data_IF_747887351753
#
_entry.id   IF_747887351753
#
_cell.length_a   1.000
_cell.length_b   1.000
_cell.length_c   1.000
_cell.angle_alpha   90.00
_cell.angle_beta   90.00
_cell.angle_gamma   90.00
#
_symmetry.space_group_name_H-M   'P 1'
#
loop_
_entity.id
_entity.type
_entity.pdbx_description
1 polymer ?
#
# COMPACT_ATOMS: atom_id res chain seq x y z
N UNK A 1 -18.45 31.06 17.46
CA UNK A 1 -18.50 29.81 16.79
C UNK A 1 -17.49 29.69 16.43
N UNK A 2 -16.47 28.60 17.38
CA UNK A 2 -15.53 27.56 17.13
C UNK A 2 -15.55 26.71 16.18
N UNK A 3 -15.48 26.68 15.11
CA UNK A 3 -15.36 25.11 14.22
C UNK A 3 -14.40 24.65 15.03
N UNK A 4 -15.27 23.51 15.97
CA UNK A 4 -14.19 22.39 16.24
C UNK A 4 -13.87 21.63 15.00
N UNK A 5 -12.17 22.05 15.14
CA UNK A 5 -11.33 20.68 14.11
C UNK A 5 -11.99 19.73 14.17
N UNK A 6 -13.05 19.45 13.16
CA UNK A 6 -13.22 17.51 13.60
C UNK A 6 -11.73 16.92 13.12
N UNK A 7 -11.37 16.45 14.26
CA UNK A 7 -10.13 15.45 13.93
C UNK A 7 -10.91 14.15 13.10
N UNK A 8 -9.84 14.04 12.04
CA UNK A 8 -10.44 12.91 11.09
C UNK A 8 -10.75 11.98 11.93
N UNK A 9 -10.72 10.89 11.95
CA UNK A 9 -11.32 9.34 13.01
C UNK A 9 -9.91 8.57 12.54
N UNK A 10 -9.21 8.33 13.60
CA UNK A 10 -8.12 7.15 13.93
C UNK A 10 -7.95 6.54 12.40
N UNK A 11 -7.15 6.47 12.06
CA UNK A 11 -6.82 5.61 10.66
C UNK A 11 -6.77 4.36 11.37
N UNK A 12 -7.43 3.74 10.67
CA UNK A 12 -6.87 1.86 10.69
C UNK A 12 -5.43 1.52 10.85
N UNK A 13 -5.02 0.44 12.07
CA UNK A 13 -4.02 0.69 12.62
C UNK A 13 -2.86 -0.22 10.80
N UNK A 14 -3.33 -0.24 9.98
CA UNK A 14 -2.85 -0.88 8.67
C UNK A 14 -2.24 0.18 8.14
N UNK A 15 -3.42 1.08 8.11
CA UNK A 15 -2.98 2.61 7.16
C UNK A 15 -2.23 3.43 7.80
N UNK A 16 -1.80 3.38 9.20
CA UNK A 16 -1.85 4.21 10.19
C UNK A 16 0.25 3.40 9.81
N UNK A 17 0.24 2.37 9.77
CA UNK A 17 1.66 1.87 10.02
C UNK A 17 2.01 2.05 8.69
N UNK A 18 1.58 2.15 7.62
CA UNK A 18 1.68 2.21 6.32
C UNK A 18 2.67 4.24 6.31
N UNK A 19 1.67 4.44 6.66
CA UNK A 19 2.04 6.13 6.83
C UNK A 19 3.25 6.43 7.48
N UNK A 20 3.10 5.51 8.78
CA UNK A 20 4.30 6.28 9.47
C UNK A 20 5.99 5.60 9.19
N UNK A 21 5.47 4.25 8.09
CA UNK A 21 7.11 3.56 8.20
C UNK A 21 7.51 3.64 6.68
N UNK A 22 6.25 3.72 5.46
CA UNK A 22 6.79 3.24 4.18
C UNK A 22 6.26 4.15 3.07
N UNK A 23 5.58 5.45 3.57
CA UNK A 23 5.28 6.28 2.57
C UNK A 23 6.37 7.30 2.26
N UNK A 24 7.10 7.58 3.10
CA UNK A 24 8.13 8.69 2.93
C UNK A 24 9.19 8.00 1.91
N UNK A 25 9.84 6.43 1.96
CA UNK A 25 10.14 5.86 0.94
C UNK A 25 9.74 5.95 -0.37
N UNK A 26 8.42 5.65 -0.39
CA UNK A 26 7.21 5.77 -1.53
C UNK A 26 7.48 7.43 -2.22
N UNK A 27 7.37 8.09 -1.22
CA UNK A 27 6.83 9.50 -1.96
C UNK A 27 8.76 10.35 -2.51
N UNK A 28 9.82 9.43 -2.10
CA UNK A 28 11.12 10.14 -2.79
C UNK A 28 11.36 8.91 -4.12
N UNK A 29 10.73 8.09 -4.20
CA UNK A 29 10.97 7.57 -5.70
C UNK A 29 10.06 6.96 -6.11
N UNK A 30 10.05 6.83 -7.26
CA UNK A 30 9.34 6.88 -8.75
C UNK A 30 8.15 5.92 -8.36
N UNK A 31 6.89 6.33 -8.36
CA UNK A 31 5.99 5.00 -7.93
C UNK A 31 5.81 3.96 -8.87
N UNK A 32 5.61 3.07 -8.28
CA UNK A 32 5.52 1.90 -9.56
C UNK A 32 4.08 1.56 -10.26
N UNK A 33 4.25 1.33 -11.34
CA UNK A 33 2.59 1.74 -12.01
C UNK A 33 1.86 -0.07 -11.88
N UNK A 34 2.63 -0.37 -11.09
CA UNK A 34 1.52 -1.53 -10.79
C UNK A 34 1.14 -1.36 -8.95
N UNK A 35 1.56 -0.37 -8.44
CA UNK A 35 0.93 -0.03 -6.95
C UNK A 35 0.10 0.92 -6.91
N UNK A 36 -1.08 0.41 -6.21
CA UNK A 36 -2.56 1.05 -6.20
C UNK A 36 -2.95 2.22 -4.98
N UNK A 37 -2.29 1.98 -4.05
CA UNK A 37 -2.11 2.47 -2.88
C UNK A 37 -2.78 1.59 -2.05
N UNK A 38 -4.15 1.97 -1.52
CA UNK A 38 -5.20 1.61 -0.19
C UNK A 38 -5.96 0.78 -1.45
N UNK A 39 -6.56 0.59 -2.22
CA UNK A 39 -7.57 -0.13 -2.94
C UNK A 39 -8.20 -0.95 -2.24
N UNK A 40 -9.98 -1.19 -2.14
CA UNK A 40 -10.40 -2.26 -1.62
C UNK A 40 -10.19 -3.92 -2.22
N UNK A 41 -10.65 -4.59 -1.85
CA UNK A 41 -10.49 -6.00 -2.93
C UNK A 41 -11.15 -6.17 -4.14
N UNK A 42 -12.23 -5.92 -4.41
CA UNK A 42 -13.44 -5.91 -4.91
C UNK A 42 -13.07 -4.89 -6.30
N UNK A 43 -12.24 -3.74 -5.97
CA UNK A 43 -11.67 -2.42 -6.79
C UNK A 43 -10.61 -3.24 -7.78
N UNK A 44 -9.54 -4.12 -6.62
CA UNK A 44 -8.39 -5.24 -7.40
C UNK A 44 -8.95 -6.08 -8.43
N UNK A 45 -9.87 -6.86 -7.98
CA UNK A 45 -10.84 -7.74 -8.41
C UNK A 45 -11.18 -7.11 -10.28
N UNK A 46 -12.20 -6.38 -9.96
CA UNK A 46 -12.61 -5.56 -11.03
C UNK A 46 -11.59 -4.98 -12.10
N UNK A 47 -9.93 -4.44 -11.48
CA UNK A 47 -9.20 -3.99 -12.71
C UNK A 47 -8.57 -5.27 -13.01
N UNK A 48 -8.15 -6.55 -12.80
CA UNK A 48 -7.50 -7.55 -12.98
C UNK A 48 -8.50 -8.56 -14.27
N UNK A 49 -9.96 -8.13 -13.59
CA UNK A 49 -11.01 -9.16 -14.74
C UNK A 49 -10.79 -9.44 -15.63
N UNK A 50 -10.25 -8.16 -16.72
CA UNK A 50 -10.15 -8.06 -18.30
C UNK A 50 -8.22 -7.86 -18.68
N UNK A 51 -7.70 -8.25 -17.46
CA UNK A 51 -6.52 -8.56 -17.73
C UNK A 51 -5.93 -9.97 -18.22
N UNK A 52 -4.75 -9.55 -18.95
CA UNK A 52 -3.88 -10.96 -19.53
C UNK A 52 -3.55 -12.01 -18.51
N UNK A 53 -3.91 -12.97 -18.42
CA UNK A 53 -2.99 -14.22 -17.08
C UNK A 53 -1.56 -13.45 -16.67
N UNK A 54 -1.05 -13.70 -15.76
CA UNK A 54 -0.49 -13.21 -14.46
C UNK A 54 -0.71 -11.86 -14.59
N UNK A 55 -1.21 -10.87 -14.73
CA UNK A 55 -0.97 -9.33 -14.22
C UNK A 55 -1.96 -9.18 -13.31
N UNK A 56 -1.07 -8.57 -12.74
CA UNK A 56 -0.55 -7.92 -11.30
C UNK A 56 -0.55 -6.55 -10.71
N UNK A 57 -1.49 -6.55 -9.64
CA UNK A 57 -0.91 -5.01 -8.80
C UNK A 57 -0.45 -5.78 -7.35
N UNK A 58 -0.34 -4.47 -6.23
CA UNK A 58 -0.01 -4.42 -5.21
C UNK A 58 -0.67 -3.11 -4.46
N UNK A 59 -1.68 -3.55 -3.23
CA UNK A 59 -2.06 -2.61 -2.63
C UNK A 59 -1.63 -2.77 -0.96
N UNK A 60 -1.97 -2.08 -0.81
CA UNK A 60 -1.75 -1.56 0.95
C UNK A 60 -3.10 -2.39 1.84
N UNK A 61 -2.48 -3.20 2.38
CA UNK A 61 -3.62 -4.54 3.08
C UNK A 61 -4.64 -4.03 4.06
N UNK A 62 -5.94 -4.16 3.97
CA UNK A 62 -7.22 -3.81 4.22
C UNK A 62 -7.25 -4.66 5.59
N UNK A 63 -6.71 -5.98 5.57
CA UNK A 63 -6.82 -6.78 6.43
C UNK A 63 -5.68 -7.22 7.69
N UNK A 64 -4.25 -7.15 7.48
CA UNK A 64 -3.26 -6.95 8.07
C UNK A 64 -2.14 -5.82 7.97
N UNK A 65 -1.34 -5.67 8.49
CA UNK A 65 0.36 -4.85 8.82
C UNK A 65 0.87 -5.37 7.54
N UNK A 66 1.18 -4.86 6.31
CA UNK A 66 1.47 -4.92 5.07
C UNK A 66 0.79 -4.61 3.86
N UNK A 67 1.14 -5.58 2.44
CA UNK A 67 1.02 -5.30 1.45
C UNK A 67 -0.25 -6.74 0.94
N UNK A 68 -0.54 -6.59 -0.08
CA UNK A 68 -1.49 -7.76 -0.47
C UNK A 68 -1.11 -7.71 -2.43
N UNK A 69 -0.48 -8.53 -2.46
CA UNK A 69 -0.04 -8.77 -4.48
C UNK A 69 -1.74 -9.33 -4.45
N UNK A 70 -2.28 -8.84 -5.58
CA UNK A 70 -3.13 -9.15 -6.55
C UNK A 70 -3.21 -9.63 -8.02
N UNK A 71 -3.36 -10.56 -8.16
CA UNK A 71 -3.16 -10.97 -9.38
C UNK A 71 -4.22 -11.96 -10.21
N UNK A 72 -4.30 -12.05 -11.90
CA UNK A 72 -5.47 -12.49 -12.31
C UNK A 72 -4.61 -14.25 -13.14
N UNK A 73 -5.05 -15.08 -12.26
CA UNK A 73 -5.41 -16.68 -12.50
C UNK A 73 -6.13 -16.92 -13.58
N UNK A 74 -6.08 -18.36 -13.74
CA UNK A 74 -6.53 -19.05 -15.08
C UNK A 74 -8.10 -19.17 -14.34
N UNK A 75 -8.21 -18.85 -13.36
CA UNK A 75 -10.08 -19.22 -13.06
C UNK A 75 -10.07 -18.03 -11.93
N UNK A 76 -9.59 -17.35 -11.51
CA UNK A 76 -10.14 -16.75 -10.25
C UNK A 76 -9.07 -15.24 -10.07
N UNK A 77 -9.25 -13.83 -9.66
CA UNK A 77 -8.77 -13.27 -9.01
C UNK A 77 -7.22 -13.58 -8.05
N UNK A 78 -6.55 -14.27 -7.80
CA UNK A 78 -5.72 -14.27 -6.16
C UNK A 78 -5.35 -13.03 -5.47
N UNK A 79 -5.07 -12.92 -4.21
CA UNK A 79 -4.71 -12.41 -3.35
C UNK A 79 -3.84 -13.19 -2.53
N UNK A 80 -2.66 -12.92 -2.42
CA UNK A 80 -1.52 -13.33 -1.11
C UNK A 80 -0.95 -11.65 -0.22
N UNK A 81 -0.92 -12.29 0.84
CA UNK A 81 -0.37 -11.62 2.02
C UNK A 81 0.86 -11.25 1.54
N UNK A 82 1.66 -9.93 1.77
CA UNK A 82 3.03 -9.84 1.92
C UNK A 82 3.53 -8.97 2.98
N UNK A 83 4.15 -9.73 4.11
CA UNK A 83 4.45 -9.22 5.27
C UNK A 83 5.54 -8.22 5.39
N UNK A 84 6.04 -7.23 6.20
CA UNK A 84 6.76 -6.90 6.16
C UNK A 84 7.73 -7.42 7.76
N UNK A 85 8.52 -7.71 6.88
CA UNK A 85 9.27 -8.48 8.72
C UNK A 85 9.81 -7.47 9.28
N UNK A 86 10.50 -8.13 11.35
CA UNK A 86 10.89 -7.11 11.90
C UNK A 86 12.65 -6.53 11.33
N UNK A 87 13.38 -7.06 10.37
CA UNK A 87 14.52 -7.27 9.61
C UNK A 87 14.36 -6.51 8.53
N UNK A 88 13.11 -5.61 7.85
CA UNK A 88 12.65 -5.17 7.07
C UNK A 88 12.85 -5.54 5.89
N UNK A 89 12.85 -6.72 5.50
CA UNK A 89 12.57 -7.75 4.25
C UNK A 89 10.68 -8.30 4.47
N UNK A 90 10.83 -8.35 3.22
CA UNK A 90 9.38 -8.76 2.83
C UNK A 90 8.88 -10.89 2.32
N UNK A 91 8.04 -10.73 2.74
CA UNK A 91 7.70 -12.22 2.69
C UNK A 91 6.36 -12.37 2.46
N UNK A 92 5.95 -13.19 1.01
CA UNK A 92 5.11 -13.77 1.22
C UNK A 92 4.88 -15.29 2.08
N UNK A 93 3.61 -15.29 2.92
CA UNK A 93 3.80 -16.44 4.16
C UNK A 93 3.87 -17.92 3.24
N UNK A 94 4.77 -18.53 3.17
CA UNK A 94 4.88 -20.46 2.68
C UNK A 94 6.05 -20.03 1.93
N UNK A 95 6.72 -18.97 1.21
CA UNK A 95 7.29 -18.90 0.16
C UNK A 95 9.08 -18.92 0.66
N UNK A 96 9.93 -19.52 0.52
CA UNK A 96 11.18 -19.88 0.97
C UNK A 96 12.35 -18.44 1.23
N UNK A 97 11.97 -17.38 0.34
CA UNK A 97 12.73 -16.32 0.09
C UNK A 97 12.08 -14.95 0.66
N UNK A 98 12.85 -14.51 0.92
CA UNK A 98 12.99 -12.97 1.37
C UNK A 98 13.24 -11.65 0.78
N UNK A 99 12.95 -10.76 0.46
CA UNK A 99 13.03 -9.59 -0.02
C UNK A 99 13.52 -8.49 0.27
N UNK A 100 14.36 -7.89 -0.21
CA UNK A 100 14.35 -6.40 0.20
C UNK A 100 13.46 -5.16 -0.04
N UNK A 101 12.62 -5.31 -1.23
CA UNK A 101 12.12 -4.62 -1.47
C UNK A 101 10.76 -5.17 -2.78
N UNK A 102 9.54 -4.35 -2.32
CA UNK A 102 8.57 -4.92 -3.24
C UNK A 102 8.80 -4.62 -4.97
N UNK A 103 9.98 -4.25 -5.03
CA UNK A 103 10.62 -4.16 -6.57
C UNK A 103 11.01 -5.57 -6.71
N UNK A 104 11.72 -6.06 -6.20
CA UNK A 104 12.84 -7.12 -6.25
C UNK A 104 11.99 -8.10 -5.94
N UNK A 105 10.78 -8.46 -5.08
CA UNK A 105 9.35 -9.48 -4.62
C UNK A 105 9.00 -9.58 -5.98
N UNK A 106 8.62 -8.73 -7.30
CA UNK A 106 8.12 -8.81 -8.02
C UNK A 106 9.34 -9.14 -9.18
N UNK A 107 10.18 -8.15 -9.41
CA UNK A 107 10.91 -8.96 -9.96
C UNK A 107 11.67 -10.42 -10.24
N UNK A 108 11.35 -11.24 -8.86
CA UNK A 108 11.56 -12.10 -8.72
C UNK A 108 10.05 -13.32 -9.16
N UNK A 109 9.30 -13.14 -8.68
CA UNK A 109 8.25 -13.60 -9.24
C UNK A 109 7.64 -13.25 -10.71
N UNK A 110 8.35 -12.65 -11.19
CA UNK A 110 8.26 -12.69 -12.63
C UNK A 110 9.35 -13.64 -13.39
N UNK A 111 10.20 -14.60 -12.39
CA UNK A 111 10.67 -15.72 -13.28
C UNK A 111 10.58 -16.80 -12.31
N UNK A 112 10.27 -16.58 -11.05
CA UNK A 112 10.03 -17.36 -10.36
C UNK A 112 8.85 -17.87 -9.80
N UNK A 113 7.66 -19.11 -10.33
CA UNK A 113 6.43 -19.06 -9.86
C UNK A 113 6.25 -19.32 -8.15
N UNK A 114 5.38 -18.58 -8.45
CA UNK A 114 4.60 -18.60 -6.99
C UNK A 114 4.46 -19.97 -6.46
N UNK A 115 4.61 -20.73 -5.12
CA UNK A 115 4.53 -21.86 -4.68
C UNK A 115 3.08 -22.21 -4.04
N UNK A 116 2.48 -23.13 -3.70
CA UNK A 116 2.66 -24.25 -4.85
C UNK A 116 1.89 -23.90 -6.12
N UNK A 117 1.39 -23.03 -6.63
CA UNK A 117 0.33 -22.45 -7.43
C UNK A 117 1.14 -22.87 -8.90
N UNK A 118 2.45 -22.44 -9.17
CA UNK A 118 2.96 -22.62 -10.32
C UNK A 118 2.52 -21.30 -11.34
N UNK A 119 2.66 -20.23 -10.64
CA UNK A 119 1.65 -18.78 -11.29
C UNK A 119 2.87 -17.96 -11.50
N UNK A 120 3.25 -17.46 -12.46
CA UNK A 120 4.27 -16.48 -12.53
C UNK A 120 3.27 -14.84 -12.80
N UNK A 121 4.17 -13.97 -11.62
CA UNK A 121 3.42 -12.33 -12.62
C UNK A 121 4.01 -12.45 -14.07
N UNK A 122 3.61 -11.55 -14.54
CA UNK A 122 3.11 -11.08 -15.96
C UNK A 122 3.66 -9.63 -16.28
N UNK A 123 2.30 -8.92 -16.37
CA UNK A 123 2.24 -7.37 -16.47
C UNK A 123 1.63 -6.59 -15.58
N UNK A 124 2.13 -5.23 -15.01
CA UNK A 124 1.73 -4.33 -14.12
C UNK A 124 0.74 -4.39 -14.62
N UNK A 125 -0.79 -4.11 -14.01
CA UNK A 125 -1.87 -3.78 -13.91
C UNK A 125 -1.54 -1.95 -13.89
N UNK A 126 -2.29 -1.77 -14.35
CA UNK A 126 -1.70 0.19 -14.14
C UNK A 126 -3.05 1.10 -13.60
N UNK A 127 -2.85 1.56 -13.00
CA UNK A 127 -4.10 2.65 -12.97
C UNK A 127 -5.12 2.92 -13.65
N UNK A 128 -6.13 2.68 -13.66
CA UNK A 128 -7.42 3.61 -14.59
C UNK A 128 -6.93 5.16 -15.10
N UNK A 129 -6.72 5.97 -14.25
CA UNK A 129 -6.72 7.41 -14.04
C UNK A 129 -5.50 7.61 -13.84
N UNK A 130 -4.07 7.72 -14.63
CA UNK A 130 -2.75 8.52 -14.10
C UNK A 130 -3.31 10.16 -13.52
N UNK A 131 -4.36 10.73 -13.97
CA UNK A 131 -4.33 12.07 -13.22
C UNK A 131 -4.79 11.94 -11.96
N UNK A 132 -5.76 11.35 -12.08
CA UNK A 132 -6.49 10.59 -10.03
C UNK A 132 -6.12 9.65 -9.58
N UNK A 133 -4.36 9.64 -9.03
CA UNK A 133 -3.70 8.10 -8.92
C UNK A 133 -4.07 7.44 -8.09
N UNK A 134 -4.60 5.94 -7.56
CA UNK A 134 -5.22 5.30 -6.73
C UNK A 134 -4.28 5.76 -5.30
N UNK A 135 -3.06 5.65 -5.01
CA UNK A 135 -2.26 6.38 -4.20
C UNK A 135 -2.13 7.95 -3.95
N UNK A 136 -3.07 8.61 -4.43
CA UNK A 136 -3.09 10.08 -3.77
C UNK A 136 -3.73 10.13 -2.47
N UNK A 137 -4.76 9.97 -2.14
CA UNK A 137 -5.26 9.69 -0.72
C UNK A 137 -4.24 9.65 -0.08
N UNK A 138 -2.81 8.93 -0.27
CA UNK A 138 -2.54 8.08 1.20
C UNK A 138 -1.49 9.44 1.49
N UNK A 139 -0.56 10.26 0.17
CA UNK A 139 0.25 11.39 0.27
C UNK A 139 -0.50 12.26 0.41
N UNK A 140 -1.75 12.19 0.63
CA UNK A 140 -2.65 13.70 1.06
C UNK A 140 -2.27 13.93 2.74
N UNK A 141 -3.29 12.34 3.22
CA UNK A 141 -2.95 12.02 4.33
C UNK A 141 -1.86 11.88 5.40
N UNK A 142 -0.71 11.94 4.58
CA UNK A 142 1.02 12.09 5.00
C UNK A 142 0.97 13.21 5.04
N UNK A 143 0.16 14.16 4.25
CA UNK A 143 0.81 15.12 4.28
C UNK A 143 0.33 16.37 5.34
N UNK A 144 -1.05 16.13 5.86
CA UNK A 144 -1.78 16.56 6.28
C UNK A 144 -1.49 15.99 8.03
N UNK A 145 -0.85 14.88 8.23
CA UNK A 145 -0.14 14.15 9.50
C UNK A 145 0.72 15.25 9.58
N UNK A 146 1.96 15.71 8.65
CA UNK A 146 3.17 16.49 9.32
C UNK A 146 2.58 17.68 9.31
N UNK A 147 1.92 18.19 9.09
CA UNK A 147 1.04 19.47 9.46
C UNK A 147 1.10 19.82 10.40
N UNK A 148 0.20 19.11 11.00
CA UNK A 148 -0.39 18.58 11.88
C UNK A 148 0.71 18.27 13.39
N UNK A 149 1.73 17.57 13.47
CA UNK A 149 2.93 17.83 14.01
C UNK A 149 4.06 18.64 13.57
N UNK A 150 3.55 19.32 12.56
CA UNK A 150 4.26 20.77 12.87
C UNK A 150 3.86 21.96 13.92
N UNK A 151 2.47 22.17 13.94
CA UNK A 151 1.80 22.76 14.64
C UNK A 151 2.01 22.77 16.16
N UNK A 152 2.95 23.44 16.91
CA UNK A 152 3.32 23.18 18.32
C UNK A 152 1.97 23.93 18.97
N UNK A 153 1.28 23.04 19.17
CA UNK A 153 -0.29 24.00 20.40
C UNK A 153 0.49 24.86 20.95
N UNK A 154 -0.38 26.31 20.54
CA UNK A 154 -0.14 27.41 21.39
C UNK A 154 -0.31 27.46 22.81
N UNK A 155 0.94 26.97 23.64
CA UNK A 155 0.89 26.98 24.91
C UNK A 155 0.33 28.31 25.50
N UNK A 156 -1.23 28.03 26.02
CA UNK A 156 -1.49 29.08 27.00
C UNK A 156 -1.17 29.26 28.31
N UNK A 157 0.36 30.13 28.12
CA UNK A 157 0.83 30.57 29.38
C UNK A 157 0.25 31.97 29.56
N UNK A 158 0.15 31.90 31.15
CA UNK A 158 -0.89 33.63 31.32
C UNK A 158 -2.16 33.33 31.86
N UNK A 159 -3.02 33.94 32.40
CA UNK A 159 -2.02 34.57 33.95
C UNK A 159 -2.79 34.56 34.99
N UNK A 160 -2.04 34.21 36.13
CA UNK A 160 -2.30 34.30 37.69
C UNK A 160 -3.02 35.86 37.78
N UNK A 161 -4.31 35.51 38.16
CA UNK A 161 -4.85 36.47 39.44
C UNK A 161 -5.84 35.83 40.09
#
# INVERSE_FOLDING_TARGET
MTEVRKLPPPLPPRLDWFLHTQVAQLARDRVPEWFHGAISREYAEDLLESQPLGSFLLRVSHSHVGYTLSYKAQSCCRHLMVKLLDDGTLVIPGERVTHASLDELVSFHRQTPIEPRGELLTHPCRQKDPANADYEELFLFSNALAEEAACPASTGEEMRM
#
